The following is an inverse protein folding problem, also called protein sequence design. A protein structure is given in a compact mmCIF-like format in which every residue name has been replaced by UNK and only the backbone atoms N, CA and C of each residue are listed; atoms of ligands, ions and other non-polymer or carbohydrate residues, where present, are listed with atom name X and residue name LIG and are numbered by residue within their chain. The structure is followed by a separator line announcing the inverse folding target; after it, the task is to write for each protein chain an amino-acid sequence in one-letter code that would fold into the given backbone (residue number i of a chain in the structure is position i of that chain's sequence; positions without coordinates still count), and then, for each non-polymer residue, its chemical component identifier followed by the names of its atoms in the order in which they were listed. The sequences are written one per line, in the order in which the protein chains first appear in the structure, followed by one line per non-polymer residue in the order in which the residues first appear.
data_IF_424552274715
#
_entry.id   IF_424552274715
#
_cell.length_a   1.000
_cell.length_b   1.000
_cell.length_c   1.000
_cell.angle_alpha   90.00
_cell.angle_beta   90.00
_cell.angle_gamma   90.00
#
_symmetry.space_group_name_H-M   'P 1'
#
loop_
_entity.id
_entity.type
_entity.pdbx_description
1 polymer ?
#
# COMPACT_ATOMS: atom_id res chain seq x y z
N UNK A 1 -24.45 1.26 12.69
CA UNK A 1 -23.44 1.48 13.77
C UNK A 1 -22.62 2.66 13.59
N UNK A 2 -21.70 3.30 14.43
CA UNK A 2 -21.23 4.69 14.56
C UNK A 2 -19.11 4.59 13.84
N UNK A 3 -19.42 4.55 12.43
CA UNK A 3 -18.12 4.78 12.36
C UNK A 3 -16.84 4.68 12.96
N UNK A 4 -16.10 3.69 12.84
CA UNK A 4 -15.20 3.81 13.74
C UNK A 4 -13.67 4.61 13.80
N UNK A 5 -13.68 4.80 12.28
CA UNK A 5 -12.52 5.50 12.03
C UNK A 5 -13.05 6.70 11.96
N UNK A 6 -14.28 7.53 11.36
CA UNK A 6 -14.33 8.76 11.84
C UNK A 6 -13.78 9.57 12.41
N UNK A 7 -13.96 9.52 13.50
CA UNK A 7 -13.10 10.24 14.52
C UNK A 7 -11.45 10.65 14.09
N UNK A 8 -11.10 9.87 13.39
CA UNK A 8 -9.38 10.18 13.37
C UNK A 8 -8.88 11.65 12.64
N UNK A 9 -10.44 11.55 11.83
CA UNK A 9 -10.47 13.13 11.26
C UNK A 9 -10.52 14.32 11.51
N UNK A 10 -10.19 14.07 13.38
CA UNK A 10 -10.56 15.12 14.12
C UNK A 10 -9.14 15.33 15.07
N UNK A 11 -8.19 13.78 14.94
CA UNK A 11 -6.51 14.60 15.52
C UNK A 11 -6.16 15.98 14.65
N UNK A 12 -5.20 15.89 15.25
CA UNK A 12 -4.87 18.05 15.19
C UNK A 12 -4.01 17.33 13.93
N UNK A 13 -4.29 18.44 12.72
CA UNK A 13 -3.75 18.04 11.32
C UNK A 13 -4.40 17.43 9.84
N UNK A 14 -5.08 15.82 10.87
CA UNK A 14 -5.44 14.99 10.03
C UNK A 14 -6.13 15.58 8.87
N UNK A 15 -7.24 16.37 9.05
CA UNK A 15 -8.12 16.51 7.81
C UNK A 15 -7.56 17.41 7.05
N UNK A 16 -6.76 18.20 7.21
CA UNK A 16 -5.89 19.26 6.25
C UNK A 16 -5.06 18.25 5.18
N UNK A 17 -4.28 17.08 6.44
CA UNK A 17 -2.82 16.36 5.63
C UNK A 17 -4.16 15.40 4.52
N UNK A 18 -4.97 14.78 4.94
CA UNK A 18 -6.52 14.24 4.32
C UNK A 18 -6.60 14.95 2.92
N UNK A 19 -7.13 16.11 2.84
CA UNK A 19 -7.49 17.32 1.74
C UNK A 19 -6.68 17.52 0.94
N UNK A 20 -4.93 18.24 1.73
CA UNK A 20 -4.02 17.90 0.75
C UNK A 20 -3.50 16.65 -0.05
N UNK A 21 -3.36 15.68 0.59
CA UNK A 21 -3.20 14.09 -0.31
C UNK A 21 -4.46 13.98 -1.56
N UNK A 22 -5.75 14.36 -1.31
CA UNK A 22 -6.70 14.04 -1.94
C UNK A 22 -6.40 14.87 -2.96
N UNK A 23 -6.04 16.56 -2.87
CA UNK A 23 -5.81 17.51 -4.17
C UNK A 23 -4.55 17.11 -4.90
N UNK A 24 -3.55 16.39 -4.17
CA UNK A 24 -2.37 15.75 -4.99
C UNK A 24 -2.64 14.57 -6.12
N UNK A 25 -3.68 14.00 -5.30
CA UNK A 25 -4.12 12.95 -6.22
C UNK A 25 -5.04 12.91 -7.81
N UNK A 26 -5.82 14.20 -7.04
CA UNK A 26 -6.64 14.93 -8.05
C UNK A 26 -6.10 15.88 -9.03
N UNK A 27 -4.99 15.79 -8.82
CA UNK A 27 -4.14 16.67 -9.75
C UNK A 27 -2.96 16.19 -10.55
N UNK A 28 -2.59 14.74 -10.62
CA UNK A 28 -1.95 13.89 -10.74
C UNK A 28 -3.12 13.38 -12.12
N UNK A 29 -3.67 12.96 -11.44
CA UNK A 29 -4.94 12.91 -12.32
C UNK A 29 -5.08 13.24 -13.81
N UNK A 30 -5.56 14.50 -13.68
CA UNK A 30 -5.44 15.50 -14.63
C UNK A 30 -4.69 15.59 -15.70
N UNK A 31 -3.04 15.16 -15.12
CA UNK A 31 -1.81 15.53 -15.85
C UNK A 31 -1.97 14.79 -16.84
N UNK A 32 -1.25 15.55 -18.20
CA UNK A 32 -1.47 15.19 -19.39
C UNK A 32 -0.91 13.89 -20.54
N UNK A 33 0.25 13.37 -19.20
CA UNK A 33 0.71 12.31 -19.82
C UNK A 33 0.18 10.88 -19.81
N UNK A 34 -0.99 11.08 -18.66
CA UNK A 34 -1.85 9.99 -18.09
C UNK A 34 -3.38 9.54 -19.66
N UNK A 35 -2.81 10.55 -20.22
CA UNK A 35 -4.42 11.18 -21.51
C UNK A 35 -3.78 10.26 -22.79
N UNK A 36 -2.51 10.33 -23.07
CA UNK A 36 -2.18 9.10 -23.89
C UNK A 36 -1.50 7.98 -23.60
N UNK A 37 -0.73 7.92 -22.35
CA UNK A 37 0.15 6.38 -21.98
C UNK A 37 -0.42 5.76 -20.81
N UNK A 38 -1.43 5.92 -19.97
CA UNK A 38 -1.71 5.93 -18.66
C UNK A 38 -1.51 3.97 -18.76
N UNK A 39 -1.69 3.21 -19.79
CA UNK A 39 -1.38 1.92 -19.06
C UNK A 39 0.15 1.64 -19.09
N UNK A 40 1.38 2.42 -19.73
CA UNK A 40 2.11 2.25 -19.85
C UNK A 40 2.59 2.80 -18.02
N UNK A 41 2.14 4.12 -17.67
CA UNK A 41 2.58 4.57 -16.58
C UNK A 41 2.34 3.94 -15.48
N UNK A 42 0.92 3.03 -15.63
CA UNK A 42 0.51 1.93 -14.80
C UNK A 42 1.57 0.89 -14.47
N UNK A 43 2.10 0.34 -15.58
CA UNK A 43 2.99 -0.82 -15.57
C UNK A 43 4.06 -0.13 -14.70
N UNK A 44 4.80 0.77 -15.38
CA UNK A 44 5.95 1.50 -14.58
C UNK A 44 5.65 1.74 -13.15
N UNK A 45 4.86 2.29 -12.45
CA UNK A 45 4.30 2.64 -11.51
C UNK A 45 4.01 0.94 -10.61
N UNK A 46 3.43 0.56 -11.40
CA UNK A 46 3.18 -0.93 -10.69
C UNK A 46 4.67 -1.51 -10.21
N UNK A 47 5.94 -1.93 -11.42
CA UNK A 47 7.32 -2.38 -11.42
C UNK A 47 7.54 -1.81 -10.27
N UNK A 48 7.98 -0.14 -10.44
CA UNK A 48 8.63 0.12 -9.36
C UNK A 48 7.75 0.45 -7.94
N UNK A 49 7.10 0.38 -7.40
CA UNK A 49 5.97 -0.34 -6.35
C UNK A 49 6.32 -1.36 -5.86
N UNK A 50 6.48 -2.38 -6.75
CA UNK A 50 6.65 -3.80 -6.30
C UNK A 50 8.15 -4.00 -5.57
N UNK A 51 9.37 -3.44 -6.44
CA UNK A 51 11.06 -3.17 -6.14
C UNK A 51 10.74 -2.84 -4.70
N UNK A 52 10.10 -1.25 -4.54
CA UNK A 52 9.96 -0.66 -3.15
C UNK A 52 9.60 -1.13 -2.04
N UNK A 53 8.28 -2.01 -2.48
CA UNK A 53 7.80 -2.88 -1.73
C UNK A 53 9.11 -4.27 -1.10
N UNK A 54 9.65 -4.89 -2.13
CA UNK A 54 10.80 -5.74 -1.87
C UNK A 54 11.39 -5.51 -1.11
N UNK A 55 12.56 -3.82 -1.45
CA UNK A 55 13.13 -3.12 -0.82
C UNK A 55 13.23 -2.86 0.83
N UNK A 56 12.02 -2.45 1.03
CA UNK A 56 11.12 -2.30 2.20
C UNK A 56 11.34 -3.85 3.22
N UNK A 57 11.34 -5.02 2.66
CA UNK A 57 11.31 -6.00 3.54
C UNK A 57 12.55 -6.91 3.41
N UNK A 58 13.54 -6.85 2.73
CA UNK A 58 14.47 -7.59 2.44
C UNK A 58 15.72 -7.02 1.95
N UNK A 59 15.86 -5.97 1.77
CA UNK A 59 17.52 -5.24 1.45
C UNK A 59 16.92 -4.36 0.28
N UNK A 60 17.51 -3.20 0.05
CA UNK A 60 17.66 -2.10 -1.13
C UNK A 60 18.15 -3.08 -2.46
N UNK A 61 17.30 -2.77 -3.40
CA UNK A 61 17.04 -3.08 -4.84
C UNK A 61 17.39 -1.97 -6.21
N UNK A 62 17.83 -2.57 -6.66
CA UNK A 62 17.87 -1.30 -7.70
C UNK A 62 16.73 -1.76 -9.29
N UNK A 63 16.08 -0.51 -9.56
CA UNK A 63 14.77 -0.90 -10.18
C UNK A 63 15.51 -1.92 -11.73
N UNK A 64 16.79 -1.22 -12.32
CA UNK A 64 17.62 -1.73 -13.94
C UNK A 64 17.55 -3.05 -13.59
N UNK A 65 18.36 -3.25 -12.63
CA UNK A 65 18.62 -4.90 -11.82
C UNK A 65 17.21 -6.13 -12.00
N UNK A 66 16.04 -6.09 -11.49
CA UNK A 66 15.27 -6.43 -11.21
C UNK A 66 14.38 -6.30 -12.72
N UNK A 67 14.43 -5.21 -13.56
CA UNK A 67 14.21 -5.17 -14.89
C UNK A 67 14.55 -6.22 -15.73
N UNK A 68 15.77 -5.82 -15.52
CA UNK A 68 16.44 -7.08 -16.57
C UNK A 68 16.60 -8.56 -16.01
N UNK A 69 16.17 -8.70 -14.79
CA UNK A 69 15.78 -10.08 -14.33
C UNK A 69 16.68 -10.54 -14.15
N UNK A 70 18.14 -9.83 -13.77
CA UNK A 70 19.44 -10.63 -13.01
C UNK A 70 19.31 -10.99 -11.19
N UNK A 71 17.76 -9.96 -10.81
CA UNK A 71 17.57 -10.26 -9.23
C UNK A 71 16.73 -11.41 -9.14
N UNK A 72 17.09 -12.66 -8.43
CA UNK A 72 16.28 -14.05 -8.34
C UNK A 72 15.78 -14.15 -6.76
N UNK A 73 15.92 -12.85 -6.28
CA UNK A 73 15.57 -12.91 -4.77
C UNK A 73 13.95 -13.46 -4.58
N UNK A 74 13.64 -14.38 -4.13
CA UNK A 74 12.14 -14.91 -3.71
C UNK A 74 10.96 -13.26 -3.31
N UNK A 75 11.81 -13.09 -2.13
CA UNK A 75 11.18 -11.73 -2.20
C UNK A 75 10.55 -10.78 -3.24
N UNK A 76 11.91 -10.23 -3.81
CA UNK A 76 11.47 -9.54 -4.77
C UNK A 76 10.53 -10.25 -6.18
N UNK A 77 10.59 -11.88 -6.25
CA UNK A 77 9.85 -12.32 -6.89
C UNK A 77 8.35 -12.83 -6.55
N UNK A 78 8.16 -12.29 -5.13
CA UNK A 78 6.78 -12.57 -4.33
C UNK A 78 6.41 -10.75 -4.66
N UNK A 79 7.04 -9.80 -4.70
CA UNK A 79 6.54 -8.53 -5.08
C UNK A 79 5.98 -8.19 -6.40
N UNK A 80 7.03 -8.98 -7.08
CA UNK A 80 6.08 -8.68 -8.55
C UNK A 80 4.75 -9.49 -8.71
N UNK A 81 5.13 -10.73 -8.02
CA UNK A 81 3.47 -11.38 -8.38
C UNK A 81 2.58 -11.18 -7.57
N UNK A 82 2.67 -10.27 -6.38
CA UNK A 82 1.65 -9.82 -5.66
C UNK A 82 1.52 -8.46 -6.32
N UNK A 83 2.03 -7.26 -6.70
CA UNK A 83 1.90 -6.57 -8.22
C UNK A 83 1.17 -6.72 -9.25
N UNK A 84 1.25 -7.60 -9.88
CA UNK A 84 1.10 -8.25 -11.08
C UNK A 84 -0.91 -8.72 -10.88
N UNK A 85 -0.99 -9.42 -9.12
CA UNK A 85 -2.26 -9.57 -8.82
C UNK A 85 -3.00 -8.62 -9.03
N UNK A 86 -3.04 -7.63 -8.01
CA UNK A 86 -3.20 -6.13 -7.43
C UNK A 86 -4.95 -6.00 -8.74
N UNK A 87 -4.49 -5.75 -10.12
CA UNK A 87 -5.34 -5.09 -10.48
C UNK A 87 -6.67 -6.28 -10.77
N UNK A 88 -6.51 -7.66 -10.53
CA UNK A 88 -7.51 -8.55 -10.42
C UNK A 88 -8.31 -8.55 -9.07
N UNK A 89 -7.15 -8.30 -7.73
CA UNK A 89 -8.14 -8.50 -6.67
C UNK A 89 -8.46 -7.19 -6.60
N UNK A 90 -8.38 -6.21 -6.58
CA UNK A 90 -9.16 -5.00 -6.37
C UNK A 90 -11.19 -4.82 -6.41
N UNK A 91 -11.71 -5.90 -7.28
CA UNK A 91 -12.87 -5.82 -7.21
C UNK A 91 -13.53 -7.22 -5.92
N UNK A 92 -12.50 -7.75 -5.54
CA UNK A 92 -12.91 -8.56 -4.54
C UNK A 92 -12.73 -8.23 -3.01
N UNK A 93 -11.50 -6.91 -3.00
CA UNK A 93 -11.17 -6.61 -2.01
C UNK A 93 -12.53 -6.37 -0.77
N UNK A 94 -13.10 -5.43 -1.35
CA UNK A 94 -14.47 -5.01 -0.20
C UNK A 94 -15.41 -6.26 -0.22
N UNK A 95 -15.21 -7.27 -0.86
CA UNK A 95 -16.50 -8.41 -1.02
C UNK A 95 -16.13 -9.52 -0.30
N UNK A 96 -14.62 -9.61 -0.22
CA UNK A 96 -13.88 -10.97 0.48
C UNK A 96 -12.53 -10.68 0.75
N UNK A 97 -12.08 -9.85 1.94
CA UNK A 97 -11.02 -9.44 2.20
C UNK A 97 -9.91 -10.31 3.08
N UNK A 98 -10.49 -11.40 3.28
CA UNK A 98 -9.95 -12.35 4.06
C UNK A 98 -9.15 -13.19 3.08
N UNK A 99 -9.64 -13.89 1.89
CA UNK A 99 -9.47 -14.32 0.84
C UNK A 99 -8.85 -13.80 -0.24
N UNK A 100 -8.77 -12.34 -0.16
CA UNK A 100 -7.82 -11.55 -1.37
C UNK A 100 -6.52 -11.62 -0.28
N UNK A 101 -6.51 -11.34 1.36
CA UNK A 101 -4.77 -11.21 2.04
C UNK A 101 -4.48 -12.81 2.09
N UNK A 102 -5.55 -13.96 2.04
CA UNK A 102 -4.99 -15.03 1.80
C UNK A 102 -4.05 -15.22 0.82
N UNK A 103 -4.96 -14.97 -0.65
CA UNK A 103 -4.33 -14.99 -1.84
C UNK A 103 -2.76 -13.84 -1.88
N UNK A 104 -2.99 -13.06 -1.07
CA UNK A 104 -1.73 -11.86 -1.48
C UNK A 104 -0.89 -12.96 -0.53
N UNK A 105 -0.72 -13.19 0.64
CA UNK A 105 0.05 -13.93 1.54
C UNK A 105 0.32 -15.29 0.47
N UNK A 106 -0.04 -16.18 -0.02
CA UNK A 106 0.29 -17.44 -0.88
C UNK A 106 1.33 -16.18 -2.44
N UNK A 107 1.07 -15.35 -2.91
CA UNK A 107 2.24 -14.83 -3.46
C UNK A 107 3.28 -14.39 -3.47
N UNK A 108 2.81 -13.47 -2.19
CA UNK A 108 4.55 -12.47 -1.41
C UNK A 108 5.62 -14.01 -0.78
N UNK A 109 4.83 -15.23 -0.13
CA UNK A 109 4.83 -16.52 0.18
C UNK A 109 5.74 -17.66 -0.45
N UNK A 110 5.40 -17.35 -1.61
CA UNK A 110 6.03 -18.45 -2.15
C UNK A 110 7.37 -18.54 -2.60
N UNK A 111 8.32 -19.89 -2.55
CA UNK A 111 9.23 -19.22 -2.78
C UNK A 111 10.29 -19.33 -1.24
N UNK A 112 9.38 -18.57 -0.59
CA UNK A 112 10.47 -18.30 0.95
C UNK A 112 9.73 -19.48 2.02
N UNK A 113 8.07 -19.48 2.04
CA UNK A 113 7.53 -20.31 3.00
C UNK A 113 7.44 -21.58 2.81
N UNK A 114 6.87 -22.19 3.39
CA UNK A 114 6.50 -23.92 3.47
C UNK A 114 5.12 -24.00 2.63
N UNK A 115 5.28 -24.78 1.43
CA UNK A 115 3.58 -24.70 1.14
C UNK A 115 2.59 -24.80 2.09
N UNK A 116 2.71 -25.72 3.07
CA UNK A 116 1.54 -25.97 3.93
C UNK A 116 1.32 -24.40 4.78
N UNK A 117 1.98 -23.56 5.19
CA UNK A 117 2.17 -22.28 5.74
C UNK A 117 1.17 -21.27 4.76
N UNK A 118 1.55 -21.34 3.60
CA UNK A 118 1.09 -20.06 2.69
C UNK A 118 -0.60 -20.27 2.60
N UNK A 119 -0.82 -18.51 2.85
CA UNK A 119 -2.21 -17.93 2.89
C UNK A 119 -3.50 -18.90 4.25
N UNK A 120 -2.15 -18.97 5.46
CA UNK A 120 -2.83 -18.94 6.38
C UNK A 120 -2.31 -17.67 7.40
N UNK A 121 -3.01 -16.71 7.99
CA UNK A 121 -2.93 -15.85 9.19
C UNK A 121 -2.54 -16.61 10.59
N UNK A 122 -1.42 -15.65 11.24
CA UNK A 122 -0.84 -16.49 12.62
C UNK A 122 -2.03 -15.28 13.09
N UNK A 123 -2.99 -14.34 12.91
CA UNK A 123 -3.38 -13.37 13.99
C UNK A 123 -4.70 -13.43 13.45
N UNK A 124 -5.90 -13.07 13.85
CA UNK A 124 -7.68 -12.94 13.56
C UNK A 124 -6.81 -11.56 12.86
N UNK A 125 -7.81 -11.35 11.82
CA UNK A 125 -7.38 -10.72 10.84
C UNK A 125 -9.44 -9.69 10.69
N UNK A 126 -10.28 -10.32 11.75
CA UNK A 126 -11.13 -9.78 11.63
C UNK A 126 -11.72 -8.45 11.95
N UNK A 127 -10.92 -7.58 12.42
CA UNK A 127 -11.22 -5.87 12.83
C UNK A 127 -10.70 -5.21 11.42
N UNK A 128 -9.23 -5.66 10.61
CA UNK A 128 -8.67 -5.41 9.19
C UNK A 128 -10.00 -6.03 8.39
N UNK A 129 -10.92 -6.66 8.54
CA UNK A 129 -11.89 -6.88 7.75
C UNK A 129 -12.96 -6.29 7.61
N UNK A 130 -13.41 -6.08 8.93
CA UNK A 130 -14.54 -4.89 9.06
C UNK A 130 -14.32 -3.44 8.44
N UNK A 131 -13.15 -3.20 8.87
CA UNK A 131 -13.12 -1.60 8.26
C UNK A 131 -13.02 -1.51 6.53
N UNK A 132 -12.54 -3.08 5.86
CA UNK A 132 -12.72 -2.81 4.30
C UNK A 132 -14.01 -3.02 4.02
N UNK A 133 -15.23 -4.06 4.81
CA UNK A 133 -16.20 -4.52 3.95
C UNK A 133 -17.26 -3.75 4.39
N UNK A 134 -17.29 -2.94 5.71
CA UNK A 134 -18.11 -1.47 6.17
C UNK A 134 -17.74 -0.49 5.39
N UNK A 135 -16.62 -0.50 4.59
CA UNK A 135 -16.24 0.86 4.23
C UNK A 135 -16.22 1.98 5.09
N UNK A 136 -15.54 1.92 6.39
CA UNK A 136 -15.61 2.77 7.03
C UNK A 136 -14.68 4.07 6.94
N UNK A 137 -14.96 5.34 7.21
CA UNK A 137 -14.60 6.42 7.29
C UNK A 137 -13.60 7.14 5.58
N UNK A 138 -13.06 7.59 5.77
CA UNK A 138 -12.29 8.63 4.72
C UNK A 138 -11.22 7.31 4.15
N UNK A 139 -11.41 7.09 2.76
CA UNK A 139 -10.70 6.18 1.77
C UNK A 139 -9.22 5.97 2.41
N UNK A 140 -8.30 7.19 2.65
CA UNK A 140 -7.29 7.41 2.70
C UNK A 140 -6.66 6.97 4.08
N UNK A 141 -7.84 7.51 5.04
CA UNK A 141 -7.69 7.19 6.64
C UNK A 141 -8.09 5.52 6.59
N UNK A 142 -8.48 5.23 6.04
CA UNK A 142 -9.33 3.60 5.99
C UNK A 142 -7.98 2.61 5.27
N UNK A 143 -7.47 3.34 4.32
CA UNK A 143 -5.95 2.67 3.46
C UNK A 143 -4.70 2.83 4.67
N UNK A 144 -4.48 3.48 5.36
CA UNK A 144 -4.16 3.80 6.23
C UNK A 144 -4.08 2.64 7.84
N UNK A 145 -4.89 3.06 8.04
CA UNK A 145 -5.14 1.82 9.28
C UNK A 145 -5.27 0.60 9.09
N UNK A 146 -5.11 0.05 7.67
CA UNK A 146 -5.72 -1.33 6.90
C UNK A 146 -4.44 -1.52 7.05
N UNK A 147 -3.45 -0.55 6.84
CA UNK A 147 -2.10 -0.82 6.31
C UNK A 147 -1.60 -1.05 7.69
N UNK A 148 -1.43 -0.13 9.04
CA UNK A 148 -1.08 0.37 10.22
C UNK A 148 -1.03 -1.29 11.00
N UNK A 149 -2.50 -1.74 11.15
CA UNK A 149 -3.14 -2.82 11.84
C UNK A 149 -2.46 -4.30 11.13
N UNK A 150 -2.22 -4.09 10.28
CA UNK A 150 -1.54 -5.32 9.20
C UNK A 150 -0.28 -5.37 9.48
N UNK A 151 0.85 -4.35 9.67
CA UNK A 151 2.01 -4.14 10.24
C UNK A 151 2.05 -4.60 11.96
N UNK A 152 1.25 -3.95 12.62
CA UNK A 152 0.79 -4.46 14.29
C UNK A 152 0.62 -5.86 14.49
N UNK A 153 -0.25 -6.05 13.78
CA UNK A 153 -0.48 -7.64 13.88
C UNK A 153 0.79 -8.05 13.86
N UNK A 154 0.91 -8.15 12.21
CA UNK A 154 2.25 -8.96 11.77
C UNK A 154 1.30 -10.67 11.62
N UNK A 155 0.09 -10.51 10.89
CA UNK A 155 -0.06 -12.09 11.23
C UNK A 155 0.50 -12.80 9.48
N UNK A 156 1.15 -12.40 8.86
CA UNK A 156 1.96 -12.89 7.72
C UNK A 156 3.30 -13.01 7.77
N UNK A 157 3.84 -13.58 8.94
CA UNK A 157 5.47 -13.66 9.04
C UNK A 157 5.99 -13.74 8.40
N UNK A 158 7.52 -12.98 7.98
CA UNK A 158 8.46 -12.93 6.87
C UNK A 158 8.16 -12.29 5.88
N UNK A 159 6.19 -12.06 5.21
CA UNK A 159 6.26 -11.15 4.08
C UNK A 159 4.89 -10.55 4.42
N UNK A 160 4.96 -10.08 5.68
CA UNK A 160 3.86 -9.05 6.41
C UNK A 160 3.87 -7.76 5.99
N UNK A 161 4.59 -7.18 5.58
CA UNK A 161 5.17 -5.81 5.04
C UNK A 161 4.30 -5.85 3.11
N UNK A 162 5.22 -6.37 2.97
CA UNK A 162 4.04 -6.34 1.31
C UNK A 162 3.25 -6.87 1.26
N UNK A 163 2.29 -8.02 2.06
CA UNK A 163 0.90 -7.96 2.16
C UNK A 163 0.38 -6.86 2.94
N UNK A 164 0.93 -6.05 3.98
CA UNK A 164 0.51 -4.97 4.25
C UNK A 164 0.11 -3.57 3.11
N UNK A 165 1.04 -3.79 2.67
CA UNK A 165 1.41 -2.76 1.47
C UNK A 165 0.46 -2.30 0.26
N UNK A 166 0.01 -4.13 -0.11
CA UNK A 166 -0.91 -4.86 -0.78
C UNK A 166 -1.96 -4.17 -0.59
N UNK A 167 -2.96 -4.35 0.53
CA UNK A 167 -3.61 -4.24 1.15
C UNK A 167 -4.25 -2.89 1.17
N UNK A 168 -3.21 -1.67 1.76
CA UNK A 168 -3.38 -0.31 1.43
C UNK A 168 -3.85 -0.30 0.01
N UNK A 169 -2.80 -0.72 -0.60
CA UNK A 169 -3.16 0.17 -2.35
C UNK A 169 -4.49 -0.71 -3.20
N UNK A 170 -4.51 -1.77 -2.81
CA UNK A 170 -6.32 -2.24 -3.05
C UNK A 170 -7.40 -1.50 -2.50
N UNK A 171 -7.29 -0.50 -0.97
CA UNK A 171 -8.37 0.07 -0.08
C UNK A 171 -8.21 1.75 -1.21
N UNK A 172 -6.87 2.02 -1.52
CA UNK A 172 -7.29 3.08 -2.09
C UNK A 172 -7.78 2.49 -3.71
N UNK A 173 -7.48 1.93 -4.27
CA UNK A 173 -8.04 1.29 -5.70
C UNK A 173 -9.25 0.96 -5.62
N UNK A 174 -9.67 0.56 -5.01
CA UNK A 174 -11.37 -0.15 -4.44
C UNK A 174 -12.45 0.84 -4.14
N UNK A 175 -11.73 1.90 -3.39
CA UNK A 175 -12.58 3.11 -3.20
C UNK A 175 -12.68 3.86 -3.98
N UNK A 176 -11.80 4.17 -5.51
CA UNK A 176 -11.94 4.58 -6.33
C UNK A 176 -11.03 6.32 -6.03
N UNK A 177 -9.86 6.20 -4.93
CA UNK A 177 -9.08 6.90 -4.47
C UNK A 177 -8.04 7.20 -5.41
N UNK A 178 -8.02 6.10 -6.11
CA UNK A 178 -6.74 5.86 -7.11
C UNK A 178 -6.92 4.74 -7.67
N UNK A 179 -8.37 4.72 -8.96
CA UNK A 179 -8.67 3.64 -8.94
C UNK A 179 -7.60 2.67 -10.57
N UNK A 180 -6.82 3.61 -10.71
CA UNK A 180 -5.78 3.06 -11.60
C UNK A 180 -4.33 2.53 -10.71
N UNK A 181 -3.93 2.72 -9.42
CA UNK A 181 -3.28 2.41 -8.67
C UNK A 181 -1.68 3.13 -9.12
N UNK A 182 -1.90 4.58 -9.36
CA UNK A 182 -0.92 5.44 -9.69
C UNK A 182 -0.17 6.27 -8.46
N UNK A 183 -0.25 5.77 -7.23
CA UNK A 183 0.62 6.80 -6.55
C UNK A 183 1.09 5.68 -5.78
N UNK A 184 2.48 6.50 -6.05
CA UNK A 184 3.58 6.01 -5.88
C UNK A 184 4.26 5.91 -3.56
N UNK A 185 3.08 5.60 -3.41
CA UNK A 185 3.15 5.19 -1.85
C UNK A 185 4.39 4.85 -1.26
N UNK A 186 4.71 3.50 -2.12
CA UNK A 186 5.75 2.66 -1.46
C UNK A 186 7.05 2.56 -2.20
N UNK A 187 7.69 3.98 -2.78
CA UNK A 187 8.66 4.49 -2.98
C UNK A 187 8.86 5.56 -2.08
N UNK A 188 8.03 6.46 -1.63
CA UNK A 188 8.27 6.93 -0.68
C UNK A 188 8.42 6.53 0.65
N UNK A 189 7.55 5.68 1.32
CA UNK A 189 8.31 4.52 2.12
C UNK A 189 9.77 4.49 2.47
N UNK A 190 10.07 3.68 1.08
CA UNK A 190 11.19 3.57 1.14
C UNK A 190 12.72 4.57 1.26
N UNK A 191 12.48 6.04 0.31
CA UNK A 191 13.20 6.83 0.18
C UNK A 191 12.68 7.54 1.97
N UNK A 192 11.92 7.32 2.58
CA UNK A 192 11.26 7.68 4.06
C UNK A 192 11.36 6.82 4.80
N UNK A 193 12.61 5.60 4.72
CA UNK A 193 12.16 4.32 5.52
C UNK A 193 12.65 4.35 6.68
N UNK A 194 13.57 5.21 7.23
CA UNK A 194 13.73 5.58 8.89
C UNK A 194 11.97 6.11 9.51
N UNK A 195 11.74 6.92 8.72
CA UNK A 195 10.31 7.77 9.00
C UNK A 195 9.14 7.09 9.08
N UNK A 196 8.91 5.74 8.29
CA UNK A 196 7.56 5.38 7.92
C UNK A 196 8.39 3.78 9.00
N UNK A 197 9.26 3.31 9.23
CA UNK A 197 9.31 2.42 10.49
C UNK A 197 9.25 2.88 12.14
N UNK A 198 9.50 3.97 11.92
CA UNK A 198 9.15 5.12 13.43
C UNK A 198 7.68 5.07 13.36
N UNK A 199 6.92 5.56 12.62
CA UNK A 199 5.75 5.77 12.35
C UNK A 199 5.27 4.45 12.62
N UNK A 200 5.17 3.38 11.57
CA UNK A 200 4.83 1.97 11.95
C UNK A 200 4.70 1.94 13.12
N UNK A 201 5.52 1.86 13.90
CA UNK A 201 6.21 1.58 15.26
C UNK A 201 5.19 2.51 16.41
N UNK A 202 5.13 3.67 15.97
CA UNK A 202 4.12 4.23 16.75
C UNK A 202 2.65 4.22 17.19
N UNK A 203 2.27 3.63 15.80
CA UNK A 203 0.69 3.10 15.79
C UNK A 203 0.79 1.74 16.10
N UNK A 204 1.42 1.17 16.58
CA UNK A 204 1.47 0.04 17.24
C UNK A 204 0.83 0.19 18.76
N UNK A 205 1.17 1.16 19.09
CA UNK A 205 0.69 1.66 20.73
C UNK A 205 -0.50 1.83 20.85
N UNK A 206 -1.04 1.90 19.82
CA UNK A 206 -2.62 2.79 19.88
C UNK A 206 -2.63 3.87 20.37
N UNK A 207 -1.59 4.57 20.58
CA UNK A 207 -2.09 5.80 21.78
C UNK A 207 -2.51 6.99 20.58
N UNK A 208 -3.19 7.72 21.02
CA UNK A 208 -3.69 8.73 19.85
C UNK A 208 -2.30 9.49 18.98
N UNK A 209 -1.50 9.97 19.94
CA UNK A 209 -0.13 10.72 19.22
C UNK A 209 0.54 9.55 18.22
N UNK A 210 0.24 8.37 17.75
CA UNK A 210 1.05 7.25 17.63
C UNK A 210 0.43 7.38 16.44
N UNK A 211 -1.12 6.99 16.23
CA UNK A 211 -1.95 7.22 15.48
C UNK A 211 -2.02 8.35 14.56
N UNK A 212 -1.62 9.26 15.62
CA UNK A 212 -1.51 10.74 14.63
C UNK A 212 -0.62 10.38 13.64
N UNK A 213 0.62 10.72 14.49
CA UNK A 213 1.94 10.40 13.41
C UNK A 213 1.99 9.63 12.10
N UNK A 214 1.63 8.43 12.36
CA UNK A 214 1.12 7.50 11.47
C UNK A 214 0.33 7.63 10.13
N UNK A 215 -0.94 8.61 10.70
CA UNK A 215 -1.59 9.01 9.78
C UNK A 215 -1.03 10.58 8.97
N UNK A 216 0.04 11.02 9.66
CA UNK A 216 0.84 12.32 8.66
C UNK A 216 1.83 11.97 7.88
N UNK A 217 2.34 10.49 8.48
CA UNK A 217 2.96 10.03 7.18
C UNK A 217 2.61 9.39 6.05
N UNK A 218 1.70 8.66 6.31
CA UNK A 218 1.18 7.90 5.24
C UNK A 218 0.12 9.18 4.13
N UNK A 219 -0.30 10.29 5.16
CA UNK A 219 -1.21 11.44 3.82
C UNK A 219 0.29 12.12 3.31
N UNK A 220 1.39 12.29 3.72
CA UNK A 220 2.58 12.97 3.40
C UNK A 220 3.03 11.55 1.70
N UNK A 221 3.22 10.54 2.13
CA UNK A 221 3.47 9.43 1.43
C UNK A 221 2.51 9.16 0.10
N UNK A 222 1.53 9.38 0.08
CA UNK A 222 0.04 9.98 -1.08
C UNK A 222 0.61 10.80 -1.47
N UNK A 223 0.52 12.34 -1.44
CA UNK A 223 0.76 13.42 -1.35
C UNK A 223 2.24 13.42 -2.22
N UNK A 224 3.12 13.24 -1.95
CA UNK A 224 4.39 13.00 -2.33
C UNK A 224 4.53 11.79 -3.74
N UNK A 225 4.14 10.66 -3.62
CA UNK A 225 4.18 9.83 -4.85
C UNK A 225 2.95 10.02 -5.48
N UNK A 226 2.04 11.05 -5.57
CA UNK A 226 0.76 11.40 -6.55
C UNK A 226 1.42 12.37 -7.19
N UNK A 227 2.55 13.52 -6.47
CA UNK A 227 3.52 14.45 -7.44
C UNK A 227 4.23 13.78 -7.90
N UNK A 228 5.04 12.75 -8.25
CA UNK A 228 5.61 12.18 -8.52
C UNK A 228 5.48 11.79 -9.99
N UNK A 229 3.96 11.31 -10.09
CA UNK A 229 3.26 10.67 -11.43
C UNK A 229 3.80 11.36 -12.33
N UNK A 230 4.02 12.56 -12.50
CA UNK A 230 4.25 13.89 -13.97
C UNK A 230 5.77 13.24 -13.88
N UNK A 231 6.58 13.19 -13.40
CA UNK A 231 7.88 12.72 -13.86
C UNK A 231 7.82 11.20 -14.00
N UNK A 232 7.36 10.04 -13.82
CA UNK A 232 7.43 8.84 -14.39
C UNK A 232 6.37 9.04 -15.72
N UNK A 233 5.53 10.34 -15.82
CA UNK A 233 4.88 10.21 -17.00
C UNK A 233 5.79 10.32 -18.09
N UNK A 234 6.88 11.53 -17.82
CA UNK A 234 7.50 11.68 -18.76
C UNK A 234 8.96 10.66 -19.13
N UNK A 235 9.14 9.93 -18.42
CA UNK A 235 10.44 9.00 -18.16
C UNK A 235 9.67 8.11 -19.67
N UNK A 236 8.50 7.67 -19.41
CA UNK A 236 7.93 6.45 -20.28
C UNK A 236 7.56 6.73 -21.48
N UNK A 237 7.60 7.91 -21.58
CA UNK A 237 7.39 8.92 -22.88
C UNK A 237 8.28 9.18 -24.24
#
# INVERSE_FOLDING_TARGET
MMDPLAPLLNLADIDSAVKGARSAVDGAYRHGSLRRKGGQVAAEVSLRCAVASASLESGEYQLEDVRSGIVLDPVVQGALRVAEALPGLSQRWENAPRQVLAKLHVLAGTGILPTASLGRPDASLDRVCSYVVERCGDPLIRAAVVHGELLALNAFPAVNGIVARAAARLTLVSSGLDPRGLVLVEEVHLARQPEYVGAAGAFATGTPDGIRSWLKHYALAVTLGAEAIATVGDLVA
#
